data_IF_217397510171
#
_entry.id   IF_217397510171
#
_cell.length_a   1.000
_cell.length_b   1.000
_cell.length_c   1.000
_cell.angle_alpha   90.00
_cell.angle_beta   90.00
_cell.angle_gamma   90.00
#
_symmetry.space_group_name_H-M   'P 1'
#
loop_
_entity.id
_entity.type
_entity.pdbx_description
1 polymer ?
#
# COMPACT_ATOMS: atom_id res chain seq x y z
N UNK A 1 -3.65 2.01 -20.36
CA UNK A 1 -3.74 3.05 -19.40
C UNK A 1 -4.70 2.42 -18.51
N UNK A 2 -4.26 1.91 -17.41
CA UNK A 2 -5.05 1.33 -16.55
C UNK A 2 -6.34 1.76 -16.22
N UNK A 3 -7.62 1.32 -16.02
CA UNK A 3 -8.79 1.55 -15.82
C UNK A 3 -9.63 1.44 -14.31
N UNK A 4 -8.84 2.55 -13.64
CA UNK A 4 -9.07 2.38 -11.70
C UNK A 4 -9.95 3.14 -11.84
N UNK A 5 -11.22 2.62 -10.91
CA UNK A 5 -12.33 3.12 -10.24
C UNK A 5 -12.44 4.15 -9.28
N UNK A 6 -11.38 4.69 -9.09
CA UNK A 6 -10.90 4.87 -8.13
C UNK A 6 -10.24 6.94 -8.29
N UNK A 7 -11.11 7.88 -7.56
CA UNK A 7 -10.63 9.31 -7.43
C UNK A 7 -8.90 9.02 -7.53
N UNK A 8 -8.52 10.53 -8.38
CA UNK A 8 -6.99 10.82 -8.57
C UNK A 8 -6.55 10.95 -7.26
N UNK A 9 -7.22 11.97 -6.03
CA UNK A 9 -7.11 12.52 -4.81
C UNK A 9 -6.80 11.59 -3.85
N UNK A 10 -7.87 10.10 -4.12
CA UNK A 10 -7.21 8.83 -2.81
C UNK A 10 -6.06 8.20 -3.69
N UNK A 11 -5.94 7.95 -4.90
CA UNK A 11 -4.58 7.54 -5.26
C UNK A 11 -3.28 7.98 -4.72
N UNK A 12 -3.29 9.88 -4.97
CA UNK A 12 -2.41 10.72 -4.24
C UNK A 12 -2.19 10.58 -2.82
N UNK A 13 -3.36 10.07 -1.80
CA UNK A 13 -3.11 9.79 -0.77
C UNK A 13 -2.71 8.65 -0.23
N UNK A 14 -2.68 7.45 -0.84
CA UNK A 14 -2.66 6.57 -1.03
C UNK A 14 -1.04 6.08 -1.17
N UNK A 15 -0.12 6.93 -2.25
CA UNK A 15 1.18 7.11 -2.55
C UNK A 15 1.95 7.80 -1.23
N UNK A 16 1.08 9.34 -0.61
CA UNK A 16 1.66 9.77 0.52
C UNK A 16 1.20 8.48 2.07
N UNK A 17 0.20 7.98 1.78
CA UNK A 17 0.21 6.36 3.39
C UNK A 17 1.25 5.96 2.95
N UNK A 18 2.19 5.51 1.44
CA UNK A 18 3.17 4.69 1.76
C UNK A 18 4.72 5.15 2.14
N UNK A 19 4.89 6.31 1.76
CA UNK A 19 5.74 7.16 2.27
C UNK A 19 6.26 7.44 3.07
N UNK A 20 4.76 7.29 4.29
CA UNK A 20 4.52 7.90 5.62
C UNK A 20 5.06 6.60 6.29
N UNK A 21 4.98 5.32 5.71
CA UNK A 21 4.97 4.01 6.47
C UNK A 21 6.61 3.77 6.87
N UNK A 22 7.24 4.77 6.01
CA UNK A 22 8.45 4.52 6.31
C UNK A 22 9.41 5.49 6.99
N UNK A 23 8.77 6.49 7.35
CA UNK A 23 9.25 8.27 7.60
C UNK A 23 10.13 7.90 8.86
N UNK A 24 9.82 6.69 9.59
CA UNK A 24 10.97 7.21 10.86
C UNK A 24 12.15 6.00 10.49
N UNK A 25 12.18 5.49 9.42
CA UNK A 25 13.47 4.69 9.26
C UNK A 25 14.77 5.96 8.90
N UNK A 26 15.63 5.33 10.01
CA UNK A 26 16.84 6.61 10.12
C UNK A 26 18.22 6.20 9.44
N UNK A 27 18.19 4.73 9.11
CA UNK A 27 19.82 3.94 8.92
C UNK A 27 20.11 4.37 7.11
N UNK A 28 21.08 4.94 6.70
CA UNK A 28 20.98 5.14 5.76
C UNK A 28 20.94 4.06 4.18
N UNK A 29 21.96 2.64 4.32
CA UNK A 29 21.47 1.92 3.84
C UNK A 29 20.18 1.43 3.78
N UNK A 30 19.38 1.49 4.39
CA UNK A 30 17.73 1.12 4.58
C UNK A 30 17.07 2.15 3.39
N UNK A 31 16.97 3.10 3.54
CA UNK A 31 16.70 4.13 3.09
C UNK A 31 17.01 4.00 1.53
N UNK A 32 18.72 4.26 1.01
CA UNK A 32 18.96 3.59 -0.10
C UNK A 32 17.96 2.29 -0.72
N UNK A 33 18.03 1.04 -0.14
CA UNK A 33 17.28 0.19 -0.85
C UNK A 33 15.73 0.61 -1.07
N UNK A 34 15.56 0.88 0.15
CA UNK A 34 13.59 1.63 -0.38
C UNK A 34 13.84 2.34 -1.18
N UNK A 35 14.43 3.55 -1.50
CA UNK A 35 14.13 4.64 -2.79
C UNK A 35 15.06 3.39 -3.96
N UNK A 36 15.63 2.53 -4.06
CA UNK A 36 15.86 2.13 -5.51
C UNK A 36 14.07 1.30 -5.85
N UNK A 37 14.04 0.62 -4.61
CA UNK A 37 12.64 -0.19 -4.53
C UNK A 37 11.17 0.94 -5.02
N UNK A 38 11.21 2.13 -4.28
CA UNK A 38 10.17 3.19 -4.99
C UNK A 38 10.26 3.30 -6.76
N UNK A 39 11.30 3.57 -7.02
CA UNK A 39 12.08 3.68 -8.29
C UNK A 39 11.74 2.74 -9.21
N UNK A 40 11.99 1.61 -9.23
CA UNK A 40 11.78 0.13 -9.63
C UNK A 40 10.24 0.39 -10.15
N UNK A 41 9.38 0.21 -8.55
CA UNK A 41 7.81 0.13 -8.29
C UNK A 41 6.98 1.22 -9.79
N UNK A 42 7.89 2.59 -9.61
CA UNK A 42 7.13 3.69 -10.67
C UNK A 42 7.83 2.99 -12.01
N UNK A 43 8.57 2.66 -12.80
CA UNK A 43 8.77 2.26 -13.78
C UNK A 43 8.29 0.89 -13.63
N UNK A 44 7.90 0.12 -13.28
CA UNK A 44 6.74 -1.37 -13.28
C UNK A 44 5.14 -1.03 -13.97
N UNK A 45 4.84 0.48 -13.17
CA UNK A 45 3.72 0.81 -13.12
C UNK A 45 3.88 2.01 -14.48
N UNK A 46 4.42 2.59 -14.75
CA UNK A 46 4.17 3.67 -15.81
C UNK A 46 4.70 3.07 -17.08
N UNK A 47 5.41 2.00 -17.12
CA UNK A 47 5.59 0.81 -18.61
C UNK A 47 4.60 -0.32 -18.78
N UNK A 48 3.57 -0.07 -17.61
CA UNK A 48 2.66 -1.25 -17.82
C UNK A 48 3.27 -2.47 -17.45
N UNK A 49 4.35 -2.89 -17.08
CA UNK A 49 4.63 -3.75 -16.59
C UNK A 49 3.64 -4.96 -16.07
N UNK A 50 3.08 -3.96 -14.83
CA UNK A 50 1.95 -4.28 -14.06
C UNK A 50 0.69 -5.24 -14.47
N UNK A 51 -0.23 -5.20 -13.78
CA UNK A 51 -1.36 -5.81 -14.52
C UNK A 51 -2.60 -4.89 -13.52
N UNK A 52 -3.67 -4.49 -13.28
CA UNK A 52 -4.77 -3.95 -12.42
C UNK A 52 -4.51 -4.45 -11.41
N UNK A 53 -4.95 -5.97 -11.07
CA UNK A 53 -4.74 -6.88 -9.53
C UNK A 53 -3.43 -6.22 -8.85
N UNK A 54 -2.41 -5.88 -9.48
CA UNK A 54 -0.89 -5.80 -8.82
C UNK A 54 -1.76 -4.20 -8.28
N UNK A 55 -1.87 -3.49 -8.98
CA UNK A 55 -2.26 -2.04 -8.31
C UNK A 55 -3.28 -2.04 -7.50
N UNK A 56 -4.52 -2.60 -7.55
CA UNK A 56 -5.48 -2.82 -6.92
C UNK A 56 -4.73 -3.41 -5.05
N UNK A 57 -4.07 -4.48 -5.56
CA UNK A 57 -3.61 -4.55 -3.90
C UNK A 57 -3.23 -3.62 -2.23
N UNK A 58 -2.95 -2.44 -2.67
CA UNK A 58 -2.76 -1.61 -1.96
C UNK A 58 -3.94 -0.76 -1.40
N UNK A 59 -4.70 -0.96 -2.07
CA UNK A 59 -6.13 -0.61 -1.87
C UNK A 59 -6.87 -1.68 -1.22
N UNK A 60 -6.48 -3.01 -1.05
CA UNK A 60 -7.42 -4.18 -0.34
C UNK A 60 -7.90 -3.61 0.88
N UNK A 61 -7.05 -3.03 1.64
CA UNK A 61 -7.85 -2.95 3.30
C UNK A 61 -9.02 -1.45 2.65
N UNK A 62 -9.60 -1.49 1.85
CA UNK A 62 -10.74 -0.12 1.36
C UNK A 62 -11.50 -1.10 1.20
N UNK A 63 -10.97 -2.13 -0.03
CA UNK A 63 -11.85 -3.22 -0.67
C UNK A 63 -13.14 -4.29 0.10
N UNK A 64 -12.15 -4.51 1.03
CA UNK A 64 -12.23 -5.78 2.04
C UNK A 64 -12.31 -5.12 3.67
N UNK A 65 -12.78 -4.74 4.43
CA UNK A 65 -12.69 -4.44 5.92
C UNK A 65 -12.24 -5.09 6.56
N UNK A 66 -12.45 -6.98 6.12
CA UNK A 66 -11.88 -8.16 6.53
C UNK A 66 -10.64 -7.85 6.54
N UNK A 67 -10.04 -7.77 5.72
CA UNK A 67 -8.31 -7.64 5.56
C UNK A 67 -7.70 -6.46 6.70
N UNK A 68 -7.96 -5.64 7.51
CA UNK A 68 -7.77 -4.71 8.32
C UNK A 68 -8.14 -5.71 9.51
N UNK A 69 -6.76 -5.18 10.40
CA UNK A 69 -6.71 -5.80 11.50
C UNK A 69 -7.37 -5.13 12.75
N UNK A 70 -8.02 -6.28 13.95
CA UNK A 70 -9.40 -5.72 14.35
C UNK A 70 -8.18 -4.63 15.62
N UNK A 71 -9.05 -3.91 15.39
CA UNK A 71 -8.47 -2.02 15.98
C UNK A 71 -8.63 -2.50 17.31
N UNK A 72 -9.18 -3.45 18.53
CA UNK A 72 -8.98 -3.84 19.88
C UNK A 72 -8.94 -5.08 19.90
N UNK A 73 -8.41 -6.02 20.90
CA UNK A 73 -8.15 -7.06 21.34
C UNK A 73 -9.49 -7.85 21.57
N UNK A 74 -10.33 -6.94 21.56
CA UNK A 74 -12.26 -7.67 22.46
C UNK A 74 -12.67 -8.01 20.80
N UNK A 75 -12.61 -7.26 19.99
CA UNK A 75 -12.99 -7.61 18.36
C UNK A 75 -11.79 -8.25 17.95
N UNK A 76 -11.07 -8.56 18.12
CA UNK A 76 -9.99 -9.93 17.95
C UNK A 76 -9.99 -11.26 18.61
N UNK A 77 -10.25 -11.13 19.48
CA UNK A 77 -11.00 -12.31 20.35
C UNK A 77 -12.40 -12.77 19.32
N UNK A 78 -13.70 -12.11 19.57
CA UNK A 78 -14.56 -12.23 19.44
C UNK A 78 -14.25 -12.69 17.42
N UNK A 79 -13.69 -12.57 16.94
CA UNK A 79 -13.26 -12.51 15.27
C UNK A 79 -12.59 -14.04 15.43
N UNK A 80 -12.18 -14.37 16.27
CA UNK A 80 -10.86 -15.47 16.59
C UNK A 80 -9.73 -15.02 15.59
N UNK A 81 -9.18 -14.07 15.63
CA UNK A 81 -8.05 -13.55 14.79
C UNK A 81 -7.00 -13.03 15.67
N UNK A 82 -6.97 -12.89 16.82
CA UNK A 82 -5.73 -13.43 17.80
C UNK A 82 -4.61 -14.21 17.65
#
# INVERSE_FOLDING_TARGET
MYSLNIPVSAIRTKIRQEFEKNRYVKQLSVIDVLLFQSNTEFQETLNFWKQLAHVMKYFRPEEDPGARLPPNFITGFLEGRN
#
